data_IF_647916518023
#
_entry.id   IF_647916518023
#
_cell.length_a   1.000
_cell.length_b   1.000
_cell.length_c   1.000
_cell.angle_alpha   90.00
_cell.angle_beta   90.00
_cell.angle_gamma   90.00
#
_symmetry.space_group_name_H-M   'P 1'
#
loop_
_entity.id
_entity.type
_entity.pdbx_description
1 polymer ?
#
# COMPACT_ATOMS: atom_id res chain seq x y z
N UNK A 1 0.27 -7.07 32.32
CA UNK A 1 1.04 -6.46 32.07
C UNK A 1 -0.04 -5.19 31.46
N UNK A 2 0.09 -3.57 30.99
CA UNK A 2 -0.42 -2.87 30.19
C UNK A 2 0.18 -3.72 28.74
N UNK A 3 -0.86 -3.12 27.56
CA UNK A 3 -0.33 -2.91 26.80
C UNK A 3 0.09 -1.86 26.04
N UNK A 4 1.18 -1.71 25.04
CA UNK A 4 1.71 -0.75 24.64
C UNK A 4 0.34 -0.33 23.59
N UNK A 5 0.56 1.47 23.32
CA UNK A 5 -0.16 1.62 22.30
C UNK A 5 0.29 1.12 20.85
N UNK A 6 1.54 0.11 20.48
CA UNK A 6 2.29 -0.36 19.44
C UNK A 6 1.42 -1.89 19.54
N UNK A 7 1.37 -2.13 20.51
CA UNK A 7 0.91 -3.66 20.64
C UNK A 7 -0.64 -3.58 20.33
N UNK A 8 -1.53 -2.67 21.08
CA UNK A 8 -3.09 -2.16 20.82
C UNK A 8 -3.58 -2.51 19.31
N UNK A 9 -2.38 -1.11 18.48
CA UNK A 9 -2.63 -1.52 16.71
C UNK A 9 -2.16 -2.85 16.33
N UNK A 10 -0.76 -2.94 16.85
CA UNK A 10 -0.58 -4.65 16.11
C UNK A 10 -1.70 -5.35 16.10
N UNK A 11 -2.26 -5.67 17.52
CA UNK A 11 -3.35 -6.99 17.53
C UNK A 11 -4.48 -6.19 16.86
N UNK A 12 -4.66 -5.38 16.75
CA UNK A 12 -6.44 -4.76 16.23
C UNK A 12 -5.89 -5.09 14.74
N UNK A 13 -4.61 -4.74 14.14
CA UNK A 13 -4.68 -5.08 12.91
C UNK A 13 -4.03 -7.12 11.89
N UNK A 14 -4.20 -7.97 13.45
CA UNK A 14 -3.70 -8.79 13.09
C UNK A 14 -4.76 -9.85 12.60
N UNK A 15 -4.46 -10.32 11.32
CA UNK A 15 -5.56 -11.44 10.95
C UNK A 15 -5.28 -12.89 11.34
N UNK A 16 -4.20 -13.08 11.16
CA UNK A 16 -3.74 -14.56 11.91
C UNK A 16 -2.47 -14.51 11.77
N UNK A 17 -1.79 -15.93 12.63
CA UNK A 17 -0.73 -15.73 13.43
C UNK A 17 -0.37 -17.66 12.67
N UNK A 18 0.66 -18.03 12.06
CA UNK A 18 0.93 -19.49 11.23
C UNK A 18 1.83 -19.57 13.00
N UNK A 19 2.00 -21.10 12.61
CA UNK A 19 2.33 -21.99 13.84
C UNK A 19 4.23 -21.44 14.18
N UNK A 20 4.61 -21.32 12.60
CA UNK A 20 6.27 -20.70 12.35
C UNK A 20 6.28 -19.56 13.21
N UNK A 21 5.36 -18.61 13.11
CA UNK A 21 5.09 -17.45 14.31
C UNK A 21 4.96 -16.37 13.02
N UNK A 22 4.97 -16.88 11.83
CA UNK A 22 4.44 -15.86 10.55
C UNK A 22 3.39 -15.02 10.71
N UNK A 23 2.91 -13.69 10.54
CA UNK A 23 1.94 -12.68 10.99
C UNK A 23 1.07 -12.38 9.56
N UNK A 24 -0.04 -12.94 9.34
CA UNK A 24 -1.27 -12.02 8.54
C UNK A 24 -1.50 -10.58 8.91
N UNK A 25 -0.68 -9.43 8.33
CA UNK A 25 -1.31 -8.07 8.65
C UNK A 25 -2.64 -7.62 7.82
N UNK A 26 -3.36 -7.02 7.93
CA UNK A 26 -4.75 -6.24 7.39
C UNK A 26 -3.16 -4.91 7.04
N UNK A 27 -3.57 -4.39 5.64
CA UNK A 27 -2.78 -3.34 5.63
C UNK A 27 -4.19 -2.22 4.83
N UNK A 28 -4.18 -1.12 6.30
CA UNK A 28 -5.93 -0.34 5.33
C UNK A 28 -4.83 0.89 4.68
N UNK A 29 -4.22 1.12 4.34
CA UNK A 29 -3.54 2.15 3.91
C UNK A 29 -2.73 1.94 2.95
N UNK A 30 -2.33 2.46 1.59
CA UNK A 30 -1.00 2.15 0.51
C UNK A 30 -1.62 3.34 0.27
N UNK A 31 0.24 3.83 0.29
CA UNK A 31 0.60 5.68 0.01
C UNK A 31 1.41 4.85 -1.34
N UNK A 32 0.84 5.40 -2.56
CA UNK A 32 2.13 4.86 -3.67
C UNK A 32 1.91 6.57 -4.87
N UNK A 33 3.33 6.10 -5.37
CA UNK A 33 3.54 7.06 -6.05
C UNK A 33 4.06 6.43 -7.63
N UNK A 34 4.14 7.91 -8.50
CA UNK A 34 4.54 7.20 -9.89
C UNK A 34 5.77 6.89 -9.79
N UNK A 35 6.73 6.48 -9.24
CA UNK A 35 8.24 6.15 -9.59
C UNK A 35 7.98 4.67 -9.42
N UNK A 36 7.82 4.02 -8.23
CA UNK A 36 8.07 2.57 -7.66
C UNK A 36 6.86 1.91 -7.97
N UNK A 37 5.63 2.74 -7.95
CA UNK A 37 4.05 2.20 -7.66
C UNK A 37 3.86 1.77 -9.51
N UNK A 38 4.06 1.91 -10.96
CA UNK A 38 4.18 1.11 -11.85
C UNK A 38 4.58 -0.31 -12.56
N UNK A 39 5.62 -0.49 -11.37
CA UNK A 39 6.19 -1.95 -11.36
C UNK A 39 5.36 -2.74 -9.99
N UNK A 40 4.68 -2.46 -9.49
CA UNK A 40 3.94 -3.08 -8.30
C UNK A 40 2.50 -3.23 -9.73
N UNK A 41 1.76 -2.20 -10.33
CA UNK A 41 1.14 -2.81 -10.83
C UNK A 41 0.81 -3.34 -12.23
N UNK A 42 2.59 -3.79 -12.94
CA UNK A 42 2.62 -4.30 -13.53
C UNK A 42 2.68 -6.03 -13.35
N UNK A 43 3.17 -6.14 -11.79
CA UNK A 43 3.16 -7.52 -11.33
C UNK A 43 1.93 -7.87 -11.19
N UNK A 44 0.95 -6.91 -11.14
CA UNK A 44 -0.53 -7.53 -10.81
C UNK A 44 -1.17 -7.71 -12.38
N UNK A 45 -1.20 -7.31 -13.53
CA UNK A 45 -1.05 -7.18 -14.45
C UNK A 45 -1.24 -8.59 -15.18
N UNK A 46 0.43 -9.01 -14.65
CA UNK A 46 0.86 -9.95 -15.31
C UNK A 46 0.68 -11.57 -14.10
N UNK A 47 0.14 -11.63 -13.36
CA UNK A 47 -0.85 -11.90 -12.33
C UNK A 47 -2.09 -12.48 -12.92
N UNK A 48 -2.72 -11.42 -13.60
CA UNK A 48 -4.16 -11.28 -13.84
C UNK A 48 -4.76 -10.78 -12.83
N UNK A 49 -4.01 -10.44 -11.93
CA UNK A 49 -5.23 -9.69 -10.60
C UNK A 49 -5.22 -8.26 -10.49
N UNK A 50 -6.43 -7.91 -10.02
CA UNK A 50 -6.82 -6.40 -9.71
C UNK A 50 -6.19 -5.69 -8.55
N UNK A 51 -6.43 -4.72 -8.18
CA UNK A 51 -5.90 -3.74 -6.92
C UNK A 51 -7.04 -4.51 -6.15
N UNK A 52 -7.18 -5.38 -5.15
CA UNK A 52 -7.60 -5.44 -4.27
C UNK A 52 -9.17 -4.72 -3.41
N UNK A 53 -8.45 -3.53 -2.71
CA UNK A 53 -8.78 -2.43 -2.26
C UNK A 53 -8.76 -0.92 -3.01
N UNK A 54 -9.47 -0.65 -4.35
CA UNK A 54 -8.62 0.65 -4.62
C UNK A 54 -8.89 1.53 -3.68
N UNK A 55 -10.31 1.54 -2.47
CA UNK A 55 -10.44 2.53 -1.92
C UNK A 55 -9.53 2.69 -0.59
N UNK A 56 -9.01 2.06 -0.55
CA UNK A 56 -7.99 1.70 0.64
C UNK A 56 -6.12 2.29 0.16
N UNK A 57 -6.40 2.74 -1.31
CA UNK A 57 -4.70 2.91 -2.23
C UNK A 57 -5.06 4.58 -2.47
N UNK A 58 -4.27 5.31 -1.55
CA UNK A 58 -4.38 6.89 -2.55
C UNK A 58 -2.71 7.01 -3.27
N UNK A 59 -3.08 7.48 -4.53
CA UNK A 59 -1.92 7.86 -5.26
C UNK A 59 -1.93 8.86 -5.83
N UNK A 60 -0.46 9.92 -5.41
CA UNK A 60 0.34 10.75 -5.86
C UNK A 60 1.17 10.85 -6.47
N UNK A 61 1.06 11.76 -7.58
CA UNK A 61 2.15 12.66 -8.15
C UNK A 61 3.48 13.39 -8.05
N UNK A 62 3.96 13.69 -7.58
CA UNK A 62 4.92 14.44 -7.04
C UNK A 62 6.62 14.71 -7.24
N UNK A 63 6.96 13.50 -7.75
CA UNK A 63 8.72 12.81 -7.60
C UNK A 63 8.77 13.76 -9.57
N UNK A 64 8.02 13.48 -10.10
CA UNK A 64 8.39 13.36 -11.90
C UNK A 64 7.61 14.71 -12.87
N UNK A 65 6.76 15.17 -11.72
CA UNK A 65 5.65 15.97 -12.30
C UNK A 65 6.59 17.14 -12.50
N UNK A 66 6.43 17.91 -14.31
CA UNK A 66 7.25 18.81 -14.40
C UNK A 66 6.45 20.37 -13.87
N UNK A 67 7.40 21.00 -13.06
CA UNK A 67 6.71 22.10 -12.29
C UNK A 67 6.80 23.56 -13.89
N UNK A 68 6.63 23.10 -14.70
CA UNK A 68 6.55 24.00 -16.09
C UNK A 68 5.91 23.46 -17.08
N UNK A 69 5.20 23.29 -17.93
CA UNK A 69 4.34 23.04 -18.93
C UNK A 69 3.35 21.50 -18.79
N UNK A 70 2.55 22.19 -17.64
CA UNK A 70 1.27 21.09 -17.50
C UNK A 70 0.42 21.05 -18.58
N UNK A 71 0.12 21.40 -19.96
CA UNK A 71 -0.72 21.26 -21.38
C UNK A 71 -1.54 19.41 -21.29
N UNK A 72 -0.73 18.94 -21.09
CA UNK A 72 -0.72 17.45 -21.12
C UNK A 72 -0.87 16.84 -20.23
N UNK A 73 -1.03 17.56 -18.94
CA UNK A 73 -1.81 16.86 -17.76
C UNK A 73 -0.18 16.46 -16.64
N UNK A 74 -0.54 15.03 -15.82
CA UNK A 74 0.66 14.87 -15.44
C UNK A 74 0.96 13.51 -15.87
#
# INVERSE_FOLDING_TARGET
MSKTIYDKIWDEHLVHKQEDGTSLLFVDRHLIHEVTSPQAFEGLRNSKRKVRQPKLTLAVADHNVPTTDRSKGI
#
